data_IF_958693541021
#
_entry.id   IF_958693541021
#
_cell.length_a   1.000
_cell.length_b   1.000
_cell.length_c   1.000
_cell.angle_alpha   90.00
_cell.angle_beta   90.00
_cell.angle_gamma   90.00
#
_symmetry.space_group_name_H-M   'P 1'
#
loop_
_entity.id
_entity.type
_entity.pdbx_description
1 polymer ?
#
# COMPACT_ATOMS: atom_id res chain seq x y z
N UNK A 1 -41.98 -19.49 2.57
CA UNK A 1 -41.65 -18.39 3.47
C UNK A 1 -39.91 -18.87 3.02
N UNK A 2 -39.11 -18.54 2.06
CA UNK A 2 -37.53 -18.39 2.59
C UNK A 2 -37.15 -17.51 3.46
N UNK A 3 -36.84 -17.73 4.55
CA UNK A 3 -35.18 -17.02 5.81
C UNK A 3 -34.63 -16.86 5.15
N UNK A 4 -34.43 -15.86 5.03
CA UNK A 4 -32.96 -15.28 4.56
C UNK A 4 -31.98 -14.40 6.08
N UNK A 5 -31.20 -16.21 5.87
CA UNK A 5 -30.34 -15.90 6.87
C UNK A 5 -29.15 -14.35 6.90
N UNK A 6 -29.08 -13.70 7.68
CA UNK A 6 -27.98 -13.06 7.82
C UNK A 6 -26.70 -13.59 7.62
N UNK A 7 -25.64 -12.68 6.78
CA UNK A 7 -24.43 -13.20 6.49
C UNK A 7 -23.52 -13.02 8.10
N UNK A 8 -22.65 -14.05 8.25
CA UNK A 8 -21.78 -14.44 8.93
C UNK A 8 -20.52 -13.35 9.00
N UNK A 9 -19.92 -13.15 9.82
CA UNK A 9 -19.02 -12.25 9.71
C UNK A 9 -17.63 -12.65 9.02
N UNK A 10 -17.36 -13.94 8.66
CA UNK A 10 -16.73 -14.29 8.39
C UNK A 10 -17.06 -14.74 6.81
N UNK A 11 -18.45 -14.62 6.36
CA UNK A 11 -18.72 -14.03 4.90
C UNK A 11 -18.40 -12.88 4.42
N UNK A 12 -18.68 -11.87 5.21
CA UNK A 12 -18.50 -10.07 5.44
C UNK A 12 -16.96 -10.15 4.90
N UNK A 13 -16.02 -10.48 5.87
CA UNK A 13 -14.91 -10.69 5.73
C UNK A 13 -14.26 -11.19 4.02
N UNK A 14 -14.61 -12.21 3.80
CA UNK A 14 -14.14 -12.95 2.41
C UNK A 14 -14.65 -12.08 1.09
N UNK A 15 -15.73 -11.24 1.77
CA UNK A 15 -16.73 -10.83 0.26
C UNK A 15 -15.46 -9.54 0.29
N UNK A 16 -15.46 -9.09 1.17
CA UNK A 16 -14.12 -7.53 0.98
C UNK A 16 -13.31 -7.93 0.95
N UNK A 17 -12.49 -9.07 0.88
CA UNK A 17 -11.35 -9.74 0.75
C UNK A 17 -11.55 -9.88 -1.09
N UNK A 18 -11.77 -10.69 -1.68
CA UNK A 18 -12.68 -11.00 -2.70
C UNK A 18 -12.47 -9.48 -3.68
N UNK A 19 -13.55 -8.51 -3.23
CA UNK A 19 -13.25 -7.34 -3.77
C UNK A 19 -12.09 -6.68 -3.96
N UNK A 20 -11.33 -6.33 -2.59
CA UNK A 20 -9.99 -6.01 -2.63
C UNK A 20 -9.20 -6.53 -3.88
N UNK A 21 -9.03 -7.70 -3.80
CA UNK A 21 -8.09 -8.44 -5.03
C UNK A 21 -8.81 -8.52 -6.45
N UNK A 22 -10.19 -8.57 -6.22
CA UNK A 22 -10.36 -7.92 -7.67
C UNK A 22 -10.21 -6.79 -8.27
N UNK A 23 -10.17 -5.96 -7.15
CA UNK A 23 -9.71 -4.35 -7.87
C UNK A 23 -7.94 -4.23 -8.27
N UNK A 24 -7.29 -5.08 -7.33
CA UNK A 24 -5.72 -5.15 -7.57
C UNK A 24 -5.72 -5.87 -9.00
N UNK A 25 -6.45 -7.26 -9.52
CA UNK A 25 -6.61 -7.69 -10.67
C UNK A 25 -6.52 -6.57 -11.70
N UNK A 26 -7.59 -5.59 -11.51
CA UNK A 26 -8.01 -4.76 -12.53
C UNK A 26 -6.57 -3.90 -12.36
N UNK A 27 -5.83 -3.18 -11.06
CA UNK A 27 -4.83 -2.44 -11.60
C UNK A 27 -3.44 -3.31 -12.65
N UNK A 28 -3.95 -4.36 -12.22
CA UNK A 28 -2.55 -5.28 -13.13
C UNK A 28 -2.72 -5.26 -14.63
N UNK A 29 -4.32 -5.33 -14.99
CA UNK A 29 -4.62 -5.17 -16.27
C UNK A 29 -4.87 -3.92 -16.82
N UNK A 30 -4.50 -2.99 -15.92
CA UNK A 30 -4.71 -1.49 -16.18
C UNK A 30 -6.39 -0.89 -16.75
N UNK A 31 -6.96 -1.39 -15.69
CA UNK A 31 -8.17 -1.15 -16.01
C UNK A 31 -8.56 -0.21 -14.78
N UNK A 32 -8.17 0.96 -14.66
CA UNK A 32 -7.93 1.68 -13.32
C UNK A 32 -9.08 1.75 -13.07
N UNK A 33 -9.98 2.67 -13.55
CA UNK A 33 -11.35 3.11 -13.46
C UNK A 33 -12.09 1.96 -12.57
N UNK A 34 -12.36 0.73 -13.49
CA UNK A 34 -12.77 0.00 -12.47
C UNK A 34 -12.17 -0.64 -10.99
N UNK A 35 -10.65 -1.14 -11.09
CA UNK A 35 -10.11 -1.11 -9.83
C UNK A 35 -10.67 0.40 -8.90
N UNK A 36 -10.57 1.54 -9.64
CA UNK A 36 -11.04 2.53 -8.18
C UNK A 36 -12.23 2.08 -7.50
N UNK A 37 -13.23 1.94 -8.50
CA UNK A 37 -15.39 1.88 -8.12
C UNK A 37 -15.10 0.11 -7.53
N UNK A 38 -14.09 -0.80 -8.02
CA UNK A 38 -14.21 -1.84 -7.02
C UNK A 38 -13.57 -1.61 -5.56
N UNK A 39 -12.33 -1.34 -5.64
CA UNK A 39 -11.99 -0.91 -4.42
C UNK A 39 -12.49 0.30 -3.07
N UNK A 40 -13.41 0.94 -3.77
CA UNK A 40 -14.20 1.74 -3.34
C UNK A 40 -15.35 0.96 -2.80
N UNK A 41 -15.97 0.18 -3.53
CA UNK A 41 -16.63 -1.03 -3.04
C UNK A 41 -16.34 -1.29 -1.73
N UNK A 42 -14.72 -2.35 -1.63
CA UNK A 42 -14.57 -3.24 -0.97
C UNK A 42 -14.44 -2.08 0.89
N UNK A 43 -13.81 -1.01 0.66
CA UNK A 43 -13.76 -0.22 1.88
C UNK A 43 -14.91 0.30 2.48
N UNK A 44 -16.44 0.53 1.53
CA UNK A 44 -17.50 1.07 2.03
C UNK A 44 -17.98 -0.12 3.14
N UNK A 45 -18.15 -1.01 1.67
CA UNK A 45 -18.53 -2.68 2.73
C UNK A 45 -17.37 -3.02 3.93
N UNK A 46 -16.36 -2.64 4.20
CA UNK A 46 -15.32 -2.76 5.42
C UNK A 46 -15.90 -1.91 6.22
N UNK A 47 -16.20 -0.64 6.25
CA UNK A 47 -16.98 0.47 7.00
C UNK A 47 -18.02 -0.10 7.58
N UNK A 48 -18.68 -0.67 6.68
CA UNK A 48 -19.99 -0.61 7.30
C UNK A 48 -19.76 -2.33 8.33
N UNK A 49 -18.91 -3.66 7.99
CA UNK A 49 -18.89 -4.30 8.72
C UNK A 49 -18.55 -4.11 9.81
N UNK A 50 -17.70 -2.33 10.20
CA UNK A 50 -17.14 -2.17 11.64
C UNK A 50 -18.57 -1.74 12.46
N UNK A 51 -19.21 -1.27 11.96
CA UNK A 51 -20.21 -0.53 12.82
C UNK A 51 -20.92 -2.15 13.13
N UNK A 52 -21.39 -3.44 12.28
CA UNK A 52 -21.31 -4.14 12.59
C UNK A 52 -21.21 -5.40 13.88
N UNK A 53 -19.81 -5.06 13.98
CA UNK A 53 -18.62 -5.42 14.63
C UNK A 53 -18.93 -5.11 16.33
N UNK A 54 -18.75 -3.68 16.10
CA UNK A 54 -18.86 -2.77 17.41
C UNK A 54 -19.98 -3.50 18.53
N UNK A 55 -21.28 -3.89 17.87
CA UNK A 55 -22.31 -3.96 18.22
C UNK A 55 -22.18 -5.66 19.40
N UNK A 56 -21.59 -5.85 19.31
CA UNK A 56 -21.23 -7.09 19.38
C UNK A 56 -20.05 -7.92 20.83
N UNK A 57 -19.93 -7.19 21.30
CA UNK A 57 -19.03 -7.37 22.29
C UNK A 57 -18.94 -8.85 22.99
N UNK A 58 -19.17 -10.25 22.46
CA UNK A 58 -19.59 -11.19 23.10
C UNK A 58 -19.01 -12.67 22.36
N UNK A 59 -19.20 -12.45 21.11
CA UNK A 59 -19.47 -13.42 20.35
C UNK A 59 -18.20 -13.74 18.79
N UNK A 60 -17.30 -13.12 18.79
CA UNK A 60 -16.41 -13.15 17.59
C UNK A 60 -15.02 -13.54 18.26
N UNK A 61 -15.36 -14.21 19.44
CA UNK A 61 -13.95 -15.49 19.16
C UNK A 61 -14.07 -16.97 18.24
N UNK A 62 -13.85 -16.52 17.07
CA UNK A 62 -14.00 -17.31 15.90
C UNK A 62 -12.64 -17.51 15.57
N UNK A 63 -11.34 -18.82 16.16
CA UNK A 63 -9.77 -18.65 16.05
C UNK A 63 -9.52 -18.95 14.95
N UNK A 64 -10.23 -18.91 13.96
CA UNK A 64 -9.85 -19.71 12.01
C UNK A 64 -9.71 -18.41 11.01
N UNK A 65 -9.99 -17.85 11.18
CA UNK A 65 -9.74 -16.86 10.25
C UNK A 65 -8.18 -15.88 9.91
N UNK A 66 -7.04 -16.57 10.07
CA UNK A 66 -5.94 -15.81 10.21
C UNK A 66 -5.76 -15.01 8.67
N UNK A 67 -5.36 -13.46 8.78
CA UNK A 67 -5.19 -13.36 7.21
C UNK A 67 -3.62 -13.04 7.18
N UNK A 68 -3.28 -13.71 5.58
CA UNK A 68 -1.82 -13.44 5.25
C UNK A 68 -1.85 -12.19 4.06
N UNK A 69 -0.90 -11.26 4.69
CA UNK A 69 -0.66 -9.98 3.46
C UNK A 69 0.33 -10.31 2.94
N UNK A 70 0.29 -10.34 1.69
CA UNK A 70 1.67 -10.51 0.75
C UNK A 70 1.66 -8.85 0.16
N UNK A 71 3.29 -8.49 0.51
CA UNK A 71 3.46 -7.38 -0.59
C UNK A 71 4.62 -7.69 -1.14
N UNK A 72 4.40 -7.62 -2.03
CA UNK A 72 5.77 -7.77 -3.43
C UNK A 72 6.54 -6.65 -3.56
N UNK A 73 7.48 -6.55 -3.46
CA UNK A 73 8.59 -5.49 -4.51
C UNK A 73 8.41 -5.45 -6.27
N UNK A 74 7.72 -5.21 -6.51
CA UNK A 74 7.83 -4.75 -8.44
C UNK A 74 9.53 -5.14 -8.58
N UNK A 75 10.30 -6.47 -9.25
CA UNK A 75 11.64 -6.44 -9.92
C UNK A 75 11.52 -5.33 -10.85
N UNK A 76 10.47 -4.10 -11.63
CA UNK A 76 10.25 -3.56 -12.78
C UNK A 76 11.20 -2.76 -13.03
N UNK A 77 12.02 -2.02 -11.31
CA UNK A 77 12.64 -0.92 -11.94
C UNK A 77 14.49 -1.98 -11.65
N UNK A 78 14.56 -3.20 -11.38
CA UNK A 78 15.88 -4.09 -11.20
C UNK A 78 16.00 -4.38 -13.10
N UNK A 79 14.65 -4.53 -13.76
CA UNK A 79 14.14 -4.95 -15.52
C UNK A 79 15.20 -3.67 -15.93
N UNK A 80 14.38 -2.62 -15.44
CA UNK A 80 14.58 -1.31 -16.19
C UNK A 80 16.29 -0.75 -16.08
N UNK A 81 16.81 -1.04 -14.89
CA UNK A 81 18.49 -0.74 -14.69
C UNK A 81 19.05 -2.14 -15.75
N UNK A 82 18.42 -2.93 -16.01
CA UNK A 82 19.64 -3.73 -16.63
C UNK A 82 18.97 -3.75 -18.24
N UNK A 83 18.21 -2.75 -18.68
CA UNK A 83 18.00 -2.81 -19.94
C UNK A 83 19.16 -1.74 -20.46
N UNK A 84 19.89 -1.11 -19.92
CA UNK A 84 21.09 -0.39 -20.54
C UNK A 84 20.63 0.60 -21.29
N UNK A 85 19.52 1.21 -21.90
CA UNK A 85 19.00 2.49 -23.13
C UNK A 85 19.88 3.86 -22.34
N UNK A 86 20.39 4.04 -23.19
CA UNK A 86 21.22 5.36 -23.44
C UNK A 86 20.46 6.41 -23.17
N UNK A 87 19.32 6.40 -23.17
CA UNK A 87 18.38 7.66 -23.24
C UNK A 87 18.31 8.29 -22.03
N UNK A 88 19.54 8.97 -21.91
CA UNK A 88 19.20 9.99 -20.94
C UNK A 88 17.94 11.09 -20.22
N UNK A 89 17.11 11.17 -21.21
CA UNK A 89 15.89 12.27 -21.50
C UNK A 89 15.27 12.40 -20.39
N UNK A 90 14.64 11.64 -19.28
CA UNK A 90 14.31 11.54 -18.14
C UNK A 90 14.02 10.35 -17.03
N UNK A 91 14.51 10.84 -15.92
CA UNK A 91 14.67 9.50 -14.89
C UNK A 91 13.32 8.95 -14.72
N UNK A 92 12.93 7.40 -15.10
CA UNK A 92 11.72 6.69 -14.52
C UNK A 92 10.91 7.38 -13.56
N UNK A 93 10.25 7.73 -13.08
CA UNK A 93 9.25 8.37 -12.01
C UNK A 93 9.06 6.99 -11.23
N UNK A 94 10.01 6.56 -9.79
CA UNK A 94 9.89 5.02 -9.26
C UNK A 94 8.43 5.17 -8.65
N UNK A 95 7.61 4.81 -8.99
CA UNK A 95 6.19 4.80 -8.38
C UNK A 95 6.34 3.55 -7.80
N UNK A 96 6.07 2.75 -6.35
CA UNK A 96 5.86 1.38 -6.18
C UNK A 96 4.42 1.48 -6.24
N UNK A 97 4.24 0.57 -7.10
CA UNK A 97 3.30 -0.21 -8.09
C UNK A 97 2.63 -1.24 -7.78
N UNK A 98 2.92 -2.35 -6.87
CA UNK A 98 2.99 -3.51 -6.38
C UNK A 98 1.81 -3.24 -5.65
N UNK A 99 0.51 -3.82 -5.10
CA UNK A 99 -0.82 -3.70 -4.34
C UNK A 99 -0.55 -4.70 -3.69
N UNK A 100 -0.74 -4.64 -2.20
CA UNK A 100 -1.09 -5.48 -1.24
C UNK A 100 -2.08 -6.28 -1.23
N UNK A 101 -1.57 -7.89 -1.50
CA UNK A 101 -2.71 -9.30 -1.80
C UNK A 101 -3.57 -9.38 -0.35
N UNK A 102 -4.04 -9.68 0.19
CA UNK A 102 -4.99 -10.57 1.34
C UNK A 102 -5.50 -11.62 0.97
N UNK A 103 -5.49 -12.11 1.65
CA UNK A 103 -5.28 -13.95 1.28
C UNK A 103 -5.73 -14.54 3.04
N UNK A 104 -6.85 -15.86 3.34
CA UNK A 104 -6.72 -16.73 4.58
C UNK A 104 -5.16 -17.13 4.51
N UNK A 105 -4.49 -17.08 5.27
CA UNK A 105 -3.32 -17.78 6.21
C UNK A 105 -3.78 -19.64 6.17
N UNK A 106 -3.25 -20.50 5.21
CA UNK A 106 -3.54 -22.06 5.01
C UNK A 106 -2.01 -22.56 6.22
N UNK A 107 -2.67 -21.83 7.13
CA UNK A 107 -1.19 -22.99 8.07
C UNK A 107 -1.59 -23.88 8.32
N UNK A 108 -1.02 -25.32 8.00
CA UNK A 108 -1.12 -26.32 8.73
C UNK A 108 0.29 -26.27 9.10
N UNK A 109 1.05 -25.62 9.27
CA UNK A 109 2.86 -25.99 9.44
C UNK A 109 3.64 -25.16 11.07
N UNK A 110 3.68 -25.88 11.46
CA UNK A 110 4.29 -25.17 12.83
C UNK A 110 5.60 -24.26 12.95
N UNK A 111 5.70 -23.34 12.55
CA UNK A 111 5.59 -21.69 12.57
C UNK A 111 5.53 -21.30 13.53
N UNK A 112 6.31 -20.52 14.69
CA UNK A 112 6.28 -20.13 15.76
C UNK A 112 5.21 -18.44 15.44
N UNK A 113 4.18 -19.10 15.44
CA UNK A 113 3.06 -18.03 15.46
C UNK A 113 2.81 -16.89 16.69
N UNK A 114 3.35 -15.76 16.41
CA UNK A 114 2.70 -14.85 17.34
C UNK A 114 1.51 -13.93 16.87
N UNK A 115 0.66 -14.78 17.54
CA UNK A 115 -0.91 -15.08 17.35
C UNK A 115 -1.41 -13.01 17.21
N UNK A 116 -1.44 -12.60 15.86
CA UNK A 116 -2.02 -11.24 15.82
C UNK A 116 -2.91 -11.31 16.62
N UNK A 117 -3.44 -10.47 17.24
CA UNK A 117 -5.15 -10.28 17.41
C UNK A 117 -5.88 -10.00 16.46
N UNK A 118 -7.18 -10.28 16.62
CA UNK A 118 -8.07 -10.15 15.29
C UNK A 118 -8.11 -8.65 15.25
N UNK A 119 -8.27 -7.80 16.38
CA UNK A 119 -8.03 -6.42 15.82
C UNK A 119 -6.56 -5.91 14.86
N UNK A 120 -5.58 -6.45 15.02
CA UNK A 120 -4.59 -6.60 14.76
C UNK A 120 -4.91 -6.79 12.97
N UNK A 121 -5.31 -7.70 12.98
CA UNK A 121 -5.51 -8.16 11.31
C UNK A 121 -6.33 -7.38 10.75
N UNK A 122 -7.54 -6.97 11.55
CA UNK A 122 -8.49 -5.74 10.91
C UNK A 122 -7.71 -4.28 10.36
N UNK A 123 -6.89 -3.87 11.37
CA UNK A 123 -6.04 -2.52 11.32
C UNK A 123 -5.04 -3.30 10.18
N UNK A 124 -4.73 -3.81 9.39
CA UNK A 124 -3.77 -4.49 8.86
C UNK A 124 -4.48 -4.37 7.55
N UNK A 125 -5.95 -5.24 7.49
CA UNK A 125 -6.55 -5.12 6.41
C UNK A 125 -6.69 -3.39 6.11
N UNK A 126 -7.79 -2.71 6.96
CA UNK A 126 -7.72 -1.52 7.06
C UNK A 126 -6.54 -0.94 6.06
N UNK A 127 -5.66 -1.04 6.62
CA UNK A 127 -4.06 -0.31 5.67
C UNK A 127 -4.14 -0.50 4.30
N UNK A 128 -4.13 -2.38 4.02
CA UNK A 128 -4.23 -2.68 2.75
C UNK A 128 -4.97 -1.88 2.26
N UNK A 129 -6.58 -2.11 2.35
CA UNK A 129 -7.78 -1.52 1.68
C UNK A 129 -7.31 -0.13 1.39
N UNK A 130 -6.86 0.90 1.88
CA UNK A 130 -6.88 2.24 1.58
C UNK A 130 -5.34 2.47 1.17
N UNK A 131 -4.82 1.36 0.93
CA UNK A 131 -3.09 2.04 0.18
C UNK A 131 -3.34 1.49 -1.18
N UNK A 132 -4.19 0.56 -1.44
CA UNK A 132 -4.71 -0.25 -2.51
C UNK A 132 -5.68 0.99 -3.44
N UNK A 133 -6.70 1.24 -2.75
CA UNK A 133 -7.09 2.31 -2.89
C UNK A 133 -6.55 3.73 -3.75
N UNK A 134 -5.10 4.10 -2.40
CA UNK A 134 -4.20 5.10 -2.79
C UNK A 134 -3.97 5.11 -4.13
N UNK A 135 -2.83 3.90 -4.18
CA UNK A 135 -2.48 3.56 -5.62
C UNK A 135 -2.97 3.45 -7.00
N UNK A 136 -4.67 3.22 -6.68
CA UNK A 136 -5.27 3.17 -8.26
C UNK A 136 -5.31 4.10 -8.36
N UNK A 137 -5.57 5.40 -7.72
CA UNK A 137 -5.58 6.61 -7.57
C UNK A 137 -4.69 7.50 -8.26
N UNK A 138 -3.53 7.17 -8.18
CA UNK A 138 -2.21 7.46 -8.11
C UNK A 138 -2.12 6.92 -10.00
N UNK A 139 -2.09 5.67 -10.20
CA UNK A 139 -2.04 4.81 -11.37
C UNK A 139 -2.93 5.13 -12.44
N UNK A 140 -4.38 5.62 -12.18
CA UNK A 140 -4.89 6.39 -12.95
C UNK A 140 -4.73 7.80 -13.82
N UNK A 141 -3.88 8.74 -12.50
CA UNK A 141 -4.00 9.82 -13.02
C UNK A 141 -3.42 10.50 -14.25
N UNK A 142 -2.53 9.34 -15.11
CA UNK A 142 -1.93 9.94 -16.32
C UNK A 142 -2.83 9.76 -17.70
N UNK A 143 -3.84 9.32 -16.75
CA UNK A 143 -4.83 8.62 -18.17
C UNK A 143 -6.20 10.11 -18.15
N UNK A 144 -5.66 11.05 -17.03
CA UNK A 144 -7.55 11.96 -17.26
C UNK A 144 -6.42 13.45 -18.21
N UNK A 145 -7.86 14.12 -18.62
CA UNK A 145 -6.96 15.74 -18.63
C UNK A 145 -6.37 16.12 -16.81
N UNK A 146 -5.52 17.54 -17.23
CA UNK A 146 -5.08 18.21 -16.00
C UNK A 146 -6.28 18.30 -15.00
N UNK A 147 -7.27 18.26 -15.51
CA UNK A 147 -8.30 18.70 -14.17
C UNK A 147 -8.72 17.14 -13.58
N UNK A 148 -8.77 16.46 -14.23
CA UNK A 148 -9.13 15.03 -13.78
C UNK A 148 -7.32 14.29 -13.36
N UNK A 149 -6.54 14.46 -13.75
CA UNK A 149 -5.28 14.07 -12.77
C UNK A 149 -4.94 14.32 -12.01
N UNK A 150 -4.90 16.27 -11.40
CA UNK A 150 -4.56 16.92 -10.24
C UNK A 150 -5.83 16.45 -9.38
N UNK A 151 -7.25 16.45 -9.61
CA UNK A 151 -8.12 15.73 -8.79
C UNK A 151 -7.87 14.23 -8.15
N UNK A 152 -7.53 13.57 -9.47
CA UNK A 152 -6.76 12.28 -8.73
C UNK A 152 -5.86 11.70 -8.08
N UNK A 153 -4.79 12.75 -8.16
CA UNK A 153 -3.24 12.82 -7.14
C UNK A 153 -3.74 13.44 -5.77
N UNK A 154 -4.48 14.51 -6.06
CA UNK A 154 -5.17 15.01 -4.58
C UNK A 154 -5.37 13.75 -3.83
N UNK A 155 -6.42 12.86 -4.16
CA UNK A 155 -7.04 11.74 -3.87
C UNK A 155 -6.01 11.10 -3.18
N UNK A 156 -5.63 10.60 -4.29
CA UNK A 156 -3.76 9.54 -4.12
C UNK A 156 -3.37 10.30 -2.79
N UNK A 157 -2.84 11.29 -2.23
CA UNK A 157 -2.21 12.01 -1.30
C UNK A 157 -2.84 11.77 -0.17
N UNK A 158 -4.72 12.38 0.06
CA UNK A 158 -5.05 12.10 0.99
C UNK A 158 -5.22 10.38 1.61
N UNK A 159 -5.33 10.15 0.24
CA UNK A 159 -4.90 8.59 1.07
C UNK A 159 -3.90 7.65 1.53
N UNK A 160 -2.89 8.49 1.21
CA UNK A 160 -1.55 7.98 1.42
C UNK A 160 -1.16 8.30 2.95
N UNK A 161 -1.82 9.84 3.14
CA UNK A 161 -1.67 10.51 4.11
C UNK A 161 -2.32 9.69 5.48
N UNK A 162 -3.89 9.23 5.16
CA UNK A 162 -4.16 8.45 5.94
C UNK A 162 -3.61 7.14 6.50
N UNK A 163 -2.79 6.62 5.30
CA UNK A 163 -2.61 4.58 5.87
C UNK A 163 -1.16 5.51 6.46
N UNK A 164 -0.18 6.27 5.92
CA UNK A 164 0.68 6.76 6.84
C UNK A 164 0.21 6.69 8.78
N UNK A 165 -0.82 7.68 8.82
CA UNK A 165 -1.15 8.17 10.39
C UNK A 165 -1.67 6.96 10.69
N UNK A 166 -2.08 5.50 10.05
CA UNK A 166 -2.51 4.30 10.54
C UNK A 166 -1.32 3.64 10.57
N UNK A 167 -0.07 3.60 10.23
CA UNK A 167 1.02 3.41 10.44
C UNK A 167 1.83 4.02 12.04
N UNK A 168 1.94 5.00 11.86
CA UNK A 168 2.67 5.88 13.53
C UNK A 168 1.03 5.97 14.59
N UNK A 169 -0.01 6.15 14.30
CA UNK A 169 -1.20 6.54 15.51
C UNK A 169 -1.81 4.66 15.74
N UNK A 170 -1.78 4.19 14.90
CA UNK A 170 -2.50 2.68 15.30
C UNK A 170 -1.62 1.44 15.50
N UNK A 171 -0.38 1.98 15.93
CA UNK A 171 0.56 0.79 16.46
C UNK A 171 0.35 0.02 15.24
N UNK A 172 0.92 0.04 13.86
CA UNK A 172 0.68 -0.98 13.31
C UNK A 172 2.08 -1.90 13.16
N UNK A 173 2.24 -2.73 13.50
CA UNK A 173 3.13 -3.74 13.29
C UNK A 173 3.53 -4.37 11.84
N UNK A 174 3.89 -2.67 11.07
CA UNK A 174 3.77 -2.89 9.51
C UNK A 174 5.68 -2.92 9.54
N UNK A 175 5.93 -3.77 8.58
CA UNK A 175 7.05 -3.38 7.96
C UNK A 175 7.74 -2.50 7.75
N UNK A 176 8.97 -1.95 7.52
CA UNK A 176 9.58 -0.34 7.55
C UNK A 176 9.42 -0.33 5.53
N UNK A 177 9.43 -1.77 5.04
CA UNK A 177 9.12 -1.64 3.41
C UNK A 177 7.55 -0.45 3.08
N UNK A 178 6.87 -1.26 3.99
CA UNK A 178 5.33 -0.37 3.27
C UNK A 178 5.41 0.91 3.68
N UNK A 179 6.20 1.32 5.57
CA UNK A 179 6.08 3.08 5.49
C UNK A 179 6.79 3.56 4.19
N UNK A 180 8.02 3.28 4.23
CA UNK A 180 8.86 3.52 2.57
C UNK A 180 7.93 3.61 1.73
N UNK A 181 7.06 2.35 1.52
CA UNK A 181 6.73 2.70 0.02
C UNK A 181 5.43 3.58 -0.09
N UNK A 182 4.66 3.84 1.10
CA UNK A 182 4.36 5.02 1.13
C UNK A 182 4.45 6.66 1.21
N UNK A 183 5.73 6.36 1.69
CA UNK A 183 6.59 8.00 2.01
C UNK A 183 6.90 8.31 0.07
N UNK A 184 7.32 6.94 -0.48
CA UNK A 184 8.06 7.17 -1.58
C UNK A 184 7.05 7.70 -2.57
N UNK A 185 5.71 7.00 -2.34
CA UNK A 185 4.58 7.22 -3.18
C UNK A 185 3.44 8.25 -2.76
N UNK A 186 4.25 9.12 -1.78
CA UNK A 186 3.21 10.90 -1.58
C UNK A 186 4.53 11.41 -2.51
N UNK A 187 5.71 11.41 -1.94
CA UNK A 187 6.78 12.20 -2.68
C UNK A 187 6.88 12.39 -4.00
N UNK A 188 6.58 11.02 -4.97
CA UNK A 188 5.81 10.96 -6.51
C UNK A 188 4.80 11.87 -6.89
N UNK A 189 3.79 11.83 -5.85
CA UNK A 189 2.73 12.81 -5.90
C UNK A 189 2.41 14.39 -5.86
N UNK A 190 3.42 14.76 -4.64
CA UNK A 190 3.93 16.20 -4.31
C UNK A 190 4.25 16.35 -5.81
N UNK A 191 5.67 16.02 -6.09
CA UNK A 191 6.30 16.42 -7.66
C UNK A 191 4.99 16.36 -8.56
N UNK A 192 4.22 15.55 -8.51
CA UNK A 192 3.62 15.60 -9.62
C UNK A 192 2.19 17.06 -9.57
N UNK A 193 2.31 17.20 -8.23
CA UNK A 193 0.90 18.89 -7.90
C UNK A 193 2.19 19.60 -7.95
N UNK A 194 3.33 19.52 -8.14
CA UNK A 194 4.39 20.92 -8.16
C UNK A 194 4.86 21.85 -6.97
N UNK A 195 4.63 20.40 -5.79
CA UNK A 195 4.75 20.87 -4.39
C UNK A 195 6.18 19.97 -3.98
N UNK A 196 7.57 20.58 -4.73
CA UNK A 196 8.63 20.28 -4.37
C UNK A 196 9.48 20.34 -2.89
N UNK A 197 8.67 21.23 -2.08
CA UNK A 197 9.25 20.98 -1.00
C UNK A 197 8.76 19.87 -0.20
N UNK A 198 7.42 19.34 -0.14
CA UNK A 198 7.15 18.20 0.64
C UNK A 198 7.58 16.99 0.01
N UNK A 199 7.49 16.76 -1.81
CA UNK A 199 8.63 15.70 -2.13
C UNK A 199 9.87 15.55 -1.70
N UNK A 200 10.58 16.81 -1.19
CA UNK A 200 11.95 16.67 -0.63
C UNK A 200 12.09 16.23 0.93
N UNK A 201 11.37 16.55 1.71
CA UNK A 201 11.11 16.23 3.11
C UNK A 201 10.64 14.75 3.17
N UNK A 202 9.80 14.10 2.02
CA UNK A 202 9.37 12.73 1.60
C UNK A 202 10.59 11.86 1.73
N UNK A 203 11.62 12.59 0.81
CA UNK A 203 12.42 11.65 0.19
C UNK A 203 13.45 11.72 1.04
N UNK A 204 13.90 12.66 1.67
CA UNK A 204 14.91 13.01 2.71
C UNK A 204 14.40 12.20 4.53
N UNK A 205 13.30 11.68 4.24
CA UNK A 205 12.52 10.80 5.53
C UNK A 205 12.88 9.90 4.87
N UNK A 206 12.49 9.21 3.77
CA UNK A 206 13.26 7.76 3.12
C UNK A 206 14.41 7.44 3.22
N UNK A 207 15.09 8.36 2.64
CA UNK A 207 16.74 8.48 3.21
C UNK A 207 16.83 8.15 4.24
N UNK A 208 16.51 8.62 5.72
CA UNK A 208 16.94 8.51 6.91
C UNK A 208 16.36 7.44 7.94
N UNK A 209 15.54 7.00 7.10
CA UNK A 209 14.96 5.87 7.64
C UNK A 209 15.63 4.21 7.06
N UNK A 210 15.83 4.35 5.37
CA UNK A 210 17.19 3.55 5.17
C UNK A 210 18.44 3.57 5.85
N UNK A 211 18.81 4.70 6.19
CA UNK A 211 20.39 4.95 6.88
C UNK A 211 20.02 4.21 7.87
N UNK A 212 18.89 4.29 8.85
CA UNK A 212 19.23 3.50 10.60
C UNK A 212 18.96 2.38 10.08
N UNK A 213 17.78 1.35 9.13
CA UNK A 213 17.94 0.08 8.90
C UNK A 213 19.30 -0.68 8.33
N UNK A 214 20.07 0.34 7.51
CA UNK A 214 21.49 0.04 7.41
C UNK A 214 22.50 -0.29 8.36
N UNK A 215 22.06 0.99 9.05
CA UNK A 215 22.84 1.13 10.56
C UNK A 215 22.90 -0.06 12.14
N UNK A 216 21.20 -0.40 11.59
CA UNK A 216 20.38 -1.35 12.68
C UNK A 216 20.64 -2.78 12.41
N UNK A 217 20.40 -2.72 11.11
CA UNK A 217 20.35 -4.21 10.30
C UNK A 217 21.00 -5.42 10.34
N UNK A 218 20.32 -6.58 10.82
CA UNK A 218 20.58 -7.71 9.92
C UNK A 218 21.30 -7.73 8.00
N UNK A 219 21.78 -9.11 7.92
CA UNK A 219 22.09 -9.24 6.79
C UNK A 219 20.99 -9.14 5.66
N UNK A 220 20.08 -9.77 6.24
CA UNK A 220 18.85 -10.46 5.62
C UNK A 220 18.08 -9.20 5.55
N UNK A 221 17.92 -7.91 5.92
CA UNK A 221 16.96 -6.74 6.04
C UNK A 221 17.53 -5.67 4.49
N UNK A 222 19.11 -5.86 4.59
CA UNK A 222 19.98 -5.07 3.52
C UNK A 222 19.66 -5.81 2.03
N UNK A 223 19.46 -7.00 1.94
CA UNK A 223 19.09 -7.67 0.68
C UNK A 223 17.33 -7.15 0.10
N UNK A 224 16.45 -6.79 1.23
CA UNK A 224 15.19 -6.43 0.62
C UNK A 224 15.56 -5.11 0.60
N UNK A 225 16.18 -4.25 0.82
CA UNK A 225 16.88 -2.80 0.96
C UNK A 225 17.60 -2.50 -0.55
N UNK A 226 18.50 -3.58 -1.00
CA UNK A 226 18.76 -3.39 -2.68
C UNK A 226 18.14 -3.59 -3.18
N UNK A 227 17.07 -4.66 -3.05
CA UNK A 227 15.98 -4.38 -4.08
C UNK A 227 14.95 -3.34 -4.33
N UNK A 228 14.76 -2.15 -2.75
CA UNK A 228 14.25 -0.97 -3.20
C UNK A 228 14.99 -0.19 -3.84
N UNK A 229 16.25 -0.01 -3.80
CA UNK A 229 17.31 0.81 -3.76
C UNK A 229 17.68 0.70 -5.31
N UNK A 230 17.73 -0.52 -6.11
CA UNK A 230 17.49 -1.02 -7.25
C UNK A 230 15.91 -0.14 -8.55
N UNK A 231 15.30 -0.17 -6.87
CA UNK A 231 13.72 0.36 -7.71
C UNK A 231 13.86 2.14 -7.75
N UNK A 232 14.29 2.98 -6.21
CA UNK A 232 13.78 3.96 -5.85
C UNK A 232 15.27 5.06 -6.62
N UNK A 233 14.53 5.78 -7.52
CA UNK A 233 15.50 6.97 -8.44
C UNK A 233 15.37 7.82 -7.04
N UNK A 234 16.46 8.21 -6.48
CA UNK A 234 17.08 9.66 -6.03
C UNK A 234 17.87 10.54 -6.99
N UNK A 235 17.32 11.43 -7.36
CA UNK A 235 17.74 12.20 -8.32
C UNK A 235 18.17 13.47 -7.34
N UNK A 236 19.43 13.43 -6.92
CA UNK A 236 20.33 14.63 -6.48
C UNK A 236 19.90 15.55 -6.72
N UNK A 237 19.24 16.32 -5.69
CA UNK A 237 18.90 17.79 -6.17
C UNK A 237 19.68 18.64 -6.80
N UNK A 238 19.56 19.48 -7.98
CA UNK A 238 20.46 20.36 -8.89
C UNK A 238 20.17 21.79 -8.24
N UNK A 239 19.75 21.54 -6.79
CA UNK A 239 19.72 23.37 -5.78
C UNK A 239 20.70 22.83 -4.84
N UNK A 240 21.62 21.82 -4.68
CA UNK A 240 22.66 22.17 -3.52
C UNK A 240 23.41 23.47 -3.92
N UNK A 241 22.99 24.82 -3.19
CA UNK A 241 24.29 25.67 -3.27
C UNK A 241 25.59 25.39 -3.35
N UNK A 242 25.94 25.73 -4.99
CA UNK A 242 27.46 25.83 -4.88
C UNK A 242 28.03 26.49 -4.06
N UNK A 243 28.60 25.63 -2.56
CA UNK A 243 29.33 25.84 -1.23
C UNK A 243 30.67 26.76 -2.02
#
# INVERSE_FOLDING_TARGET
>A
MTSTQEPTSSQVIDHIMQLNNAGIQMLQDHRYEGAISTLSKAVSTFKMSLDLLDGNDGCCSNPGCDLSFTFQLSNAAVRAAESGGDEFSSAPSFIFDSPIRVAHCLTNVDQFDIKSSTQDQLKMFSFALVFNWALAFHLAAPQGNTVKEHRRLTKALAFYKLALNMIENENLNLGIMEALAVINNQAQVYLKLGDRNHADQCYDQVRSDIMLVADCGRQQDILLFEQFFAAAVFEPSKFAPAA
#
